data_IF_636609894643
#
_entry.id   IF_636609894643
#
_cell.length_a   1.000
_cell.length_b   1.000
_cell.length_c   1.000
_cell.angle_alpha   90.00
_cell.angle_beta   90.00
_cell.angle_gamma   90.00
#
_symmetry.space_group_name_H-M   'P 1'
#
loop_
_entity.id
_entity.type
_entity.pdbx_description
1 polymer ?
#
# COMPACT_ATOMS: atom_id res chain seq x y z
N UNK A 1 37.67 11.81 0.18
CA UNK A 1 37.77 10.13 0.29
C UNK A 1 37.91 10.13 1.62
N UNK A 2 37.36 8.40 1.62
CA UNK A 2 37.15 7.87 2.96
C UNK A 2 37.91 7.82 3.74
N UNK A 3 39.13 8.06 4.21
CA UNK A 3 39.75 8.47 4.77
C UNK A 3 40.65 9.47 5.53
N UNK A 4 40.19 9.25 7.03
CA UNK A 4 40.59 10.75 7.67
C UNK A 4 41.47 10.33 9.34
N UNK A 5 42.67 10.73 9.21
CA UNK A 5 43.31 10.24 10.62
C UNK A 5 44.33 8.92 10.40
N UNK A 6 43.97 8.34 9.60
CA UNK A 6 44.66 6.78 9.59
C UNK A 6 43.47 5.78 9.83
N UNK A 7 42.06 6.42 10.01
CA UNK A 7 40.94 5.47 10.39
C UNK A 7 40.05 5.71 8.28
N UNK A 8 39.91 4.37 8.40
CA UNK A 8 38.35 4.41 7.15
C UNK A 8 37.33 4.31 7.43
N UNK A 9 35.98 4.87 6.49
CA UNK A 9 34.73 5.08 6.74
C UNK A 9 33.85 4.26 5.55
N UNK A 10 33.56 3.68 5.53
CA UNK A 10 32.60 3.25 4.95
C UNK A 10 31.41 4.04 4.53
N UNK A 11 31.31 4.22 2.96
CA UNK A 11 30.00 5.25 2.47
C UNK A 11 28.80 4.07 3.42
N UNK A 12 28.14 5.15 3.74
CA UNK A 12 26.56 4.51 4.39
C UNK A 12 25.97 4.87 2.82
N UNK A 13 25.56 3.62 2.34
CA UNK A 13 24.21 3.69 1.52
C UNK A 13 23.11 3.84 2.20
N UNK A 14 23.05 5.91 2.55
CA UNK A 14 21.89 6.46 2.47
C UNK A 14 20.94 6.55 1.22
N UNK A 15 20.10 5.50 1.18
CA UNK A 15 18.83 5.33 0.51
C UNK A 15 17.70 6.29 0.98
N UNK A 16 17.88 7.83 0.81
CA UNK A 16 16.92 8.34 1.25
C UNK A 16 16.30 8.64 -0.37
N UNK A 17 15.88 7.48 -1.08
CA UNK A 17 14.63 7.61 -2.17
C UNK A 17 13.29 7.93 -2.00
N UNK A 18 13.10 8.69 -1.65
CA UNK A 18 11.52 9.36 -1.40
C UNK A 18 11.87 10.55 -1.66
N UNK A 19 11.97 11.08 -3.19
CA UNK A 19 11.04 12.04 -3.69
C UNK A 19 10.36 11.50 -5.02
N UNK A 20 9.21 11.33 -5.22
CA UNK A 20 8.34 10.74 -6.31
C UNK A 20 7.29 11.85 -5.63
N UNK A 21 7.21 13.13 -7.10
CA UNK A 21 6.21 13.86 -7.63
C UNK A 21 6.59 14.26 -9.45
N UNK A 22 6.33 13.68 -10.25
CA UNK A 22 5.92 14.44 -11.39
C UNK A 22 5.10 15.50 -11.39
N UNK A 23 4.93 16.46 -12.22
CA UNK A 23 3.60 17.85 -12.26
C UNK A 23 3.89 18.90 -11.88
N UNK A 24 3.79 20.16 -12.32
CA UNK A 24 3.01 21.75 -11.81
C UNK A 24 4.04 21.94 -11.32
N UNK A 25 4.57 23.49 -11.53
CA UNK A 25 5.13 24.46 -10.79
C UNK A 25 3.91 25.48 -10.56
N UNK A 26 3.51 25.92 -9.23
CA UNK A 26 2.72 26.66 -9.09
C UNK A 26 3.42 27.41 -8.27
N UNK A 27 3.94 28.83 -8.54
CA UNK A 27 4.45 30.44 -8.23
C UNK A 27 2.88 30.65 -7.34
N UNK A 28 3.24 31.16 -5.81
CA UNK A 28 2.97 32.05 -5.44
C UNK A 28 3.70 31.89 -3.97
N UNK A 29 4.80 33.11 -4.08
CA UNK A 29 4.88 34.17 -2.37
C UNK A 29 3.99 34.37 -1.84
N UNK A 30 4.20 34.31 -0.46
CA UNK A 30 4.98 35.31 0.58
C UNK A 30 5.28 34.81 1.91
N UNK A 31 6.41 35.72 2.73
CA UNK A 31 6.77 35.37 4.02
C UNK A 31 5.84 36.93 4.81
N UNK A 32 5.56 35.71 6.37
CA UNK A 32 6.22 36.56 7.38
C UNK A 32 5.68 35.84 8.64
N UNK A 33 6.60 36.09 9.28
CA UNK A 33 6.36 35.49 10.90
C UNK A 33 7.23 34.82 11.95
N UNK A 34 8.59 34.94 11.60
CA UNK A 34 9.37 34.63 13.16
C UNK A 34 8.75 34.71 14.69
N UNK A 35 8.04 33.73 15.15
CA UNK A 35 8.22 33.97 16.66
C UNK A 35 8.83 32.46 17.31
N UNK A 36 10.25 32.95 17.97
CA UNK A 36 10.83 31.86 18.88
C UNK A 36 9.36 31.74 20.22
N UNK A 37 9.23 30.76 21.02
CA UNK A 37 9.36 30.94 22.24
C UNK A 37 9.41 29.20 22.74
N UNK A 38 10.37 28.44 23.57
CA UNK A 38 10.34 27.06 24.00
C UNK A 38 9.29 26.27 24.89
N UNK A 39 8.89 25.02 24.09
CA UNK A 39 8.18 24.23 24.93
C UNK A 39 8.18 22.84 24.70
N UNK A 40 9.00 22.07 25.95
CA UNK A 40 8.92 20.84 26.00
C UNK A 40 8.11 20.12 25.73
N UNK A 41 8.41 18.42 25.02
CA UNK A 41 7.43 17.50 25.01
C UNK A 41 8.82 16.38 24.45
N UNK A 42 8.10 14.76 25.07
CA UNK A 42 9.13 13.90 25.20
C UNK A 42 8.73 12.82 24.25
N UNK A 43 9.61 11.33 24.07
CA UNK A 43 10.32 11.30 22.91
C UNK A 43 9.40 10.56 21.77
N UNK A 44 9.84 11.34 20.45
CA UNK A 44 8.94 10.26 19.13
C UNK A 44 9.97 9.45 19.20
N UNK A 45 9.93 8.14 19.48
CA UNK A 45 9.98 6.95 18.82
C UNK A 45 9.41 6.84 17.22
N UNK A 46 10.56 7.26 16.62
CA UNK A 46 10.71 6.82 15.45
C UNK A 46 11.29 5.50 15.07
N UNK A 47 11.59 4.26 14.88
CA UNK A 47 12.10 3.15 14.74
C UNK A 47 12.74 4.24 13.48
N UNK A 48 14.07 4.54 14.04
CA UNK A 48 15.12 4.68 13.40
C UNK A 48 15.78 3.07 12.81
N UNK A 49 15.44 4.05 10.93
CA UNK A 49 16.16 2.39 10.42
C UNK A 49 17.70 2.08 10.99
N UNK A 50 17.17 0.83 11.12
CA UNK A 50 18.92 0.29 11.57
C UNK A 50 19.58 0.55 10.23
N UNK A 51 20.12 1.69 10.31
CA UNK A 51 21.39 1.81 9.75
C UNK A 51 22.36 0.91 10.71
N UNK A 52 22.60 -0.17 9.61
CA UNK A 52 23.77 -1.51 9.85
C UNK A 52 25.08 -0.55 9.82
N UNK A 53 25.33 0.53 11.33
CA UNK A 53 26.03 1.06 11.29
C UNK A 53 27.91 0.44 11.32
N UNK A 54 28.26 0.36 10.27
CA UNK A 54 29.18 -0.10 9.65
C UNK A 54 30.23 0.90 10.24
N UNK A 55 31.18 0.17 11.46
CA UNK A 55 32.42 0.60 12.29
C UNK A 55 33.51 1.00 11.51
N UNK A 56 33.83 2.13 11.59
CA UNK A 56 35.26 2.66 10.71
C UNK A 56 36.69 1.59 11.30
N UNK A 57 37.01 1.26 10.34
CA UNK A 57 38.49 0.23 10.48
C UNK A 57 39.48 1.13 10.39
N UNK A 58 40.02 0.55 11.85
CA UNK A 58 41.85 1.20 11.53
C UNK A 58 42.42 -0.16 11.71
N UNK A 59 44.06 -0.22 11.58
CA UNK A 59 45.03 -1.33 11.66
C UNK A 59 45.19 -1.19 13.17
N UNK A 60 44.97 -2.77 13.50
CA UNK A 60 45.40 -2.89 15.08
C UNK A 60 46.82 -2.87 14.76
N UNK A 61 47.93 -2.86 16.64
CA UNK A 61 49.36 -2.75 16.82
C UNK A 61 49.06 -4.36 17.07
N UNK A 62 50.15 -4.64 16.25
CA UNK A 62 50.61 -6.25 16.48
C UNK A 62 52.01 -6.22 17.92
N UNK A 63 50.82 -7.09 18.97
CA UNK A 63 51.58 -7.06 20.18
C UNK A 63 52.14 -8.50 20.75
N UNK A 64 50.93 -9.11 20.01
CA UNK A 64 51.45 -11.01 20.66
C UNK A 64 52.75 -11.18 19.80
N UNK A 65 53.26 -12.23 20.67
CA UNK A 65 54.61 -12.91 20.35
C UNK A 65 54.37 -14.27 18.99
N UNK A 66 55.07 -14.32 18.29
CA UNK A 66 54.82 -15.80 17.74
C UNK A 66 54.78 -17.03 18.26
N UNK A 67 53.83 -17.87 18.48
CA UNK A 67 53.98 -19.11 18.77
C UNK A 67 55.10 -19.81 17.61
N UNK A 68 56.35 -20.39 17.69
CA UNK A 68 56.70 -20.86 17.10
C UNK A 68 56.76 -22.44 17.10
N UNK A 69 56.59 -22.88 17.88
CA UNK A 69 56.32 -24.63 18.27
C UNK A 69 54.49 -25.07 17.51
N UNK A 70 53.64 -23.53 17.44
CA UNK A 70 52.37 -24.01 16.71
C UNK A 70 52.62 -24.09 15.45
N UNK A 71 53.09 -23.07 14.87
CA UNK A 71 53.73 -22.42 13.44
C UNK A 71 54.55 -23.36 12.94
N UNK A 72 55.25 -24.22 13.88
CA UNK A 72 56.01 -25.52 12.77
C UNK A 72 55.57 -26.66 13.18
N UNK A 73 54.19 -27.26 13.56
CA UNK A 73 53.32 -27.97 13.80
C UNK A 73 52.44 -28.02 12.40
N UNK A 74 52.44 -27.06 11.73
CA UNK A 74 51.68 -26.89 10.71
C UNK A 74 52.17 -27.64 9.49
N UNK A 75 51.97 -28.66 8.63
CA UNK A 75 52.00 -28.84 7.57
C UNK A 75 51.71 -28.06 5.94
N UNK A 76 52.25 -27.42 5.88
CA UNK A 76 52.36 -26.34 4.69
C UNK A 76 51.50 -26.91 3.15
N UNK A 77 52.00 -27.64 3.23
CA UNK A 77 52.06 -28.46 1.95
C UNK A 77 50.80 -29.77 2.13
N UNK A 78 50.57 -30.23 2.96
CA UNK A 78 48.95 -31.20 3.75
C UNK A 78 48.48 -29.77 3.11
N UNK A 79 48.45 -28.78 3.94
CA UNK A 79 46.96 -27.66 3.48
C UNK A 79 46.78 -27.41 2.44
N UNK A 80 47.96 -26.92 1.68
CA UNK A 80 47.77 -27.05 0.36
C UNK A 80 47.50 -28.01 -0.73
N UNK A 81 47.62 -29.03 -0.44
CA UNK A 81 46.99 -30.51 -1.00
C UNK A 81 45.71 -30.64 -0.76
N UNK A 82 45.14 -30.65 0.34
CA UNK A 82 44.08 -30.59 1.01
C UNK A 82 42.90 -29.74 0.82
N UNK A 83 43.27 -28.56 0.65
CA UNK A 83 42.55 -27.42 0.65
C UNK A 83 41.88 -27.41 2.61
N UNK A 84 42.96 -27.60 3.39
CA UNK A 84 42.82 -27.67 4.76
C UNK A 84 42.20 -26.70 5.35
N UNK A 85 40.68 -25.47 4.91
CA UNK A 85 40.77 -24.08 5.30
C UNK A 85 40.18 -24.23 6.64
N UNK A 86 40.21 -25.05 7.45
CA UNK A 86 40.29 -25.16 8.69
C UNK A 86 41.40 -24.89 9.73
N UNK A 87 42.54 -25.61 9.19
CA UNK A 87 43.74 -25.70 9.76
C UNK A 87 44.41 -23.76 9.51
N UNK A 88 44.18 -23.58 8.21
CA UNK A 88 44.36 -22.05 8.04
C UNK A 88 43.47 -20.72 9.04
N UNK A 89 42.09 -20.85 8.98
CA UNK A 89 41.40 -20.29 10.13
C UNK A 89 41.85 -20.26 11.27
N UNK A 90 42.36 -21.77 11.80
CA UNK A 90 42.78 -21.85 13.29
C UNK A 90 44.48 -20.39 13.44
N UNK A 91 44.75 -20.30 12.27
CA UNK A 91 45.81 -19.61 12.52
C UNK A 91 45.99 -17.86 12.29
N UNK A 92 44.73 -17.91 11.13
CA UNK A 92 44.50 -16.74 11.07
C UNK A 92 44.66 -15.70 11.35
N UNK A 93 44.09 -15.47 12.64
CA UNK A 93 44.65 -14.43 13.77
C UNK A 93 45.85 -14.50 13.75
N UNK A 94 46.66 -15.30 14.94
CA UNK A 94 47.73 -15.23 15.36
C UNK A 94 48.69 -14.85 14.38
N UNK A 95 48.32 -15.17 12.97
CA UNK A 95 49.88 -14.99 11.70
C UNK A 95 49.64 -13.29 11.70
N UNK A 96 48.32 -13.03 11.51
CA UNK A 96 47.33 -11.40 11.29
C UNK A 96 48.12 -10.36 12.30
N UNK A 97 47.92 -11.10 13.52
CA UNK A 97 48.06 -9.95 14.65
C UNK A 97 49.24 -10.41 15.55
N UNK A 98 50.17 -11.15 15.01
CA UNK A 98 51.99 -11.33 15.82
C UNK A 98 52.61 -10.36 15.40
N UNK A 99 53.15 -9.76 16.50
CA UNK A 99 55.36 -8.92 16.25
C UNK A 99 55.92 -9.95 15.55
N UNK A 100 56.07 -9.08 14.94
CA UNK A 100 57.62 -9.62 14.33
C UNK A 100 59.20 -8.57 14.16
N UNK A 101 58.89 -8.01 15.69
CA UNK A 101 59.60 -6.50 16.01
C UNK A 101 60.96 -8.00 16.69
N UNK A 102 62.26 -7.83 16.28
CA UNK A 102 62.94 -8.51 17.10
C UNK A 102 62.90 -10.34 17.27
N UNK A 103 62.53 -10.37 16.27
CA UNK A 103 62.74 -11.96 15.88
C UNK A 103 63.67 -12.54 14.89
N UNK A 104 64.07 -13.83 15.57
CA UNK A 104 65.68 -14.03 15.42
C UNK A 104 65.87 -15.46 14.86
N UNK A 105 66.87 -15.97 14.03
CA UNK A 105 66.37 -17.40 13.23
C UNK A 105 66.85 -18.45 14.83
N UNK A 106 66.00 -19.64 14.69
CA UNK A 106 66.03 -20.06 15.97
C UNK A 106 66.91 -21.41 16.33
N UNK A 107 68.07 -21.00 15.14
CA UNK A 107 69.00 -22.03 14.91
C UNK A 107 70.48 -21.40 15.28
N UNK A 108 70.70 -20.17 14.19
CA UNK A 108 72.06 -19.10 14.89
C UNK A 108 71.77 -18.07 15.31
N UNK A 109 70.56 -17.74 15.93
CA UNK A 109 70.06 -16.40 16.55
C UNK A 109 70.51 -15.25 15.93
N UNK A 110 70.89 -15.26 14.30
CA UNK A 110 71.65 -14.26 13.77
C UNK A 110 69.53 -13.02 13.10
N UNK A 111 69.40 -11.77 13.42
CA UNK A 111 68.12 -11.47 12.87
C UNK A 111 67.62 -11.69 11.65
N UNK A 112 66.37 -11.68 11.58
CA UNK A 112 65.62 -11.88 10.22
C UNK A 112 66.32 -11.03 9.70
N UNK A 113 66.24 -11.21 7.81
CA UNK A 113 66.30 -9.92 7.02
C UNK A 113 64.90 -9.12 7.16
N UNK A 114 65.38 -7.92 7.11
CA UNK A 114 64.62 -7.10 7.50
C UNK A 114 63.66 -7.02 5.82
N UNK A 115 63.91 -7.25 5.07
CA UNK A 115 62.88 -7.61 3.60
C UNK A 115 62.21 -8.79 3.60
N UNK A 116 62.14 -9.57 4.35
CA UNK A 116 61.43 -10.76 4.53
C UNK A 116 59.89 -10.34 5.90
N UNK A 117 60.83 -9.50 6.74
CA UNK A 117 59.94 -9.05 7.90
C UNK A 117 59.06 -8.08 7.30
N UNK A 118 59.30 -6.94 5.77
CA UNK A 118 58.62 -6.05 5.49
C UNK A 118 57.33 -6.92 5.08
N UNK A 119 57.81 -7.60 4.32
CA UNK A 119 56.58 -8.98 3.15
C UNK A 119 56.07 -9.59 3.91
N UNK A 120 56.45 -9.85 4.89
CA UNK A 120 55.29 -10.65 6.26
C UNK A 120 54.19 -9.76 6.72
N UNK A 121 55.18 -8.37 7.11
CA UNK A 121 54.13 -6.98 7.44
C UNK A 121 53.33 -6.79 6.79
N UNK A 122 53.48 -6.44 5.17
CA UNK A 122 52.36 -6.46 4.18
C UNK A 122 51.32 -7.08 4.03
N UNK A 123 51.35 -8.48 4.08
CA UNK A 123 50.72 -9.94 4.21
C UNK A 123 49.80 -9.51 5.42
N UNK A 124 50.19 -9.76 6.46
CA UNK A 124 49.36 -9.08 7.31
C UNK A 124 48.42 -7.62 7.34
N UNK A 125 48.91 -6.87 7.01
CA UNK A 125 48.14 -5.97 6.82
C UNK A 125 47.28 -5.93 5.49
N UNK A 126 47.77 -6.69 4.67
CA UNK A 126 46.33 -7.45 3.32
C UNK A 126 45.74 -8.14 4.02
N UNK A 127 45.91 -9.19 4.79
CA UNK A 127 45.23 -10.46 5.29
C UNK A 127 44.37 -9.20 6.59
N UNK A 128 44.30 -8.56 7.29
CA UNK A 128 43.73 -8.06 7.99
C UNK A 128 42.37 -6.93 7.32
N UNK A 129 43.10 -6.30 6.20
CA UNK A 129 41.85 -5.34 5.29
C UNK A 129 40.77 -6.54 5.28
N UNK A 130 41.30 -7.64 4.35
CA UNK A 130 40.20 -8.85 4.07
C UNK A 130 39.56 -9.37 4.79
N UNK A 131 39.83 -9.31 6.23
CA UNK A 131 39.45 -9.80 7.40
C UNK A 131 38.32 -8.59 7.52
N UNK A 132 38.80 -7.25 7.48
CA UNK A 132 37.65 -6.10 7.66
C UNK A 132 36.63 -6.18 6.27
N UNK A 133 36.98 -6.39 5.22
CA UNK A 133 36.07 -6.84 4.14
C UNK A 133 34.78 -7.92 4.46
N UNK A 134 35.63 -8.71 4.43
CA UNK A 134 34.64 -10.01 5.21
C UNK A 134 33.69 -9.50 5.81
N UNK A 135 34.18 -9.38 7.10
CA UNK A 135 33.13 -9.13 7.98
C UNK A 135 31.95 -7.75 7.41
N UNK A 136 32.53 -6.88 7.25
CA UNK A 136 31.65 -5.69 5.99
C UNK A 136 30.94 -6.61 5.29
N UNK A 137 31.36 -6.94 4.36
CA UNK A 137 30.48 -7.42 3.35
C UNK A 137 29.26 -8.70 3.87
N UNK A 138 29.40 -9.63 4.73
CA UNK A 138 28.76 -10.54 5.78
C UNK A 138 27.71 -9.30 6.25
N UNK A 139 28.22 -8.26 6.82
CA UNK A 139 26.84 -7.77 7.58
C UNK A 139 25.88 -6.93 6.65
N UNK A 140 26.49 -6.25 5.48
CA UNK A 140 26.23 -5.47 4.35
C UNK A 140 24.96 -6.54 3.62
N UNK A 141 25.40 -8.05 3.58
CA UNK A 141 24.24 -9.16 3.01
C UNK A 141 23.45 -9.28 4.06
N UNK A 142 23.65 -9.93 5.11
CA UNK A 142 22.89 -9.69 6.22
C UNK A 142 21.62 -8.66 6.11
N UNK A 143 21.40 -7.84 5.99
CA UNK A 143 21.05 -6.06 6.42
C UNK A 143 20.32 -5.82 5.10
N UNK A 144 20.67 -6.38 3.81
CA UNK A 144 19.74 -6.54 2.87
C UNK A 144 18.73 -8.09 2.46
N UNK A 145 19.63 -9.26 2.80
CA UNK A 145 18.59 -9.87 3.23
C UNK A 145 17.43 -10.09 4.05
N UNK A 146 17.46 -9.30 5.30
CA UNK A 146 16.84 -8.98 5.95
C UNK A 146 15.72 -7.73 5.66
N UNK A 147 16.27 -6.89 4.83
CA UNK A 147 15.26 -5.96 3.82
C UNK A 147 14.56 -6.79 2.77
N UNK A 148 14.98 -7.88 2.00
CA UNK A 148 14.68 -8.20 1.15
C UNK A 148 13.39 -9.21 1.92
N UNK A 149 13.74 -9.41 2.76
CA UNK A 149 12.91 -10.25 3.72
C UNK A 149 11.47 -9.19 4.04
N UNK A 150 11.42 -8.20 4.59
CA UNK A 150 10.86 -7.31 4.83
C UNK A 150 9.96 -7.13 4.26
N UNK A 151 10.60 -6.41 2.86
CA UNK A 151 9.83 -6.02 1.30
C UNK A 151 8.49 -7.33 0.74
N UNK A 152 9.14 -8.19 0.85
CA UNK A 152 8.54 -9.42 0.77
C UNK A 152 7.30 -9.70 1.34
N UNK A 153 6.57 -9.38 2.84
CA UNK A 153 6.00 -9.19 3.71
C UNK A 153 4.91 -8.08 3.35
N UNK A 154 5.46 -7.13 3.18
CA UNK A 154 4.89 -5.93 2.99
C UNK A 154 4.19 -5.98 1.16
N UNK A 155 5.01 -6.49 0.28
CA UNK A 155 4.24 -6.86 -1.06
C UNK A 155 3.13 -8.41 -0.56
N UNK A 156 3.01 -9.32 0.03
CA UNK A 156 2.25 -9.86 0.32
C UNK A 156 0.74 -9.30 1.11
N UNK A 157 1.05 -8.72 2.34
CA UNK A 157 -0.01 -7.52 2.48
C UNK A 157 -0.81 -7.25 1.65
N UNK A 158 -0.02 -6.16 0.80
CA UNK A 158 -0.61 -5.31 -0.49
C UNK A 158 -1.51 -6.22 -0.95
N UNK A 159 -0.49 -7.40 -1.82
CA UNK A 159 -1.59 -8.27 -2.61
C UNK A 159 -2.77 -9.01 -2.03
N UNK A 160 -2.93 -8.76 -0.56
CA UNK A 160 -4.12 -9.63 0.26
C UNK A 160 -5.30 -8.07 0.56
N UNK A 161 -5.07 -7.12 0.63
CA UNK A 161 -5.51 -6.18 0.35
C UNK A 161 -6.04 -5.45 -1.09
N UNK A 162 -5.26 -5.81 -2.02
CA UNK A 162 -5.63 -5.42 -3.06
C UNK A 162 -7.15 -6.72 -3.89
N UNK A 163 -6.67 -8.01 -3.24
CA UNK A 163 -7.87 -9.02 -3.81
C UNK A 163 -9.06 -8.23 -2.58
N UNK A 164 -9.20 -8.17 -1.74
CA UNK A 164 -9.95 -7.65 -1.07
C UNK A 164 -10.67 -6.59 -1.65
N UNK A 165 -10.09 -5.88 -2.07
CA UNK A 165 -10.40 -4.56 -2.87
C UNK A 165 -11.44 -4.62 -3.93
N UNK A 166 -10.32 -5.64 -4.45
CA UNK A 166 -11.30 -6.21 -6.16
C UNK A 166 -12.42 -6.88 -5.92
N UNK A 167 -12.80 -7.73 -4.53
CA UNK A 167 -13.65 -8.43 -4.14
C UNK A 167 -14.72 -7.52 -4.09
N UNK A 168 -14.87 -6.46 -2.96
CA UNK A 168 -15.30 -4.89 -2.87
C UNK A 168 -15.94 -4.17 -4.05
N UNK A 169 -14.91 -4.23 -4.79
CA UNK A 169 -15.44 -3.42 -6.08
C UNK A 169 -16.65 -4.11 -7.27
N UNK A 170 -16.35 -5.69 -7.00
CA UNK A 170 -17.21 -7.10 -8.16
C UNK A 170 -18.75 -7.19 -7.56
N UNK A 171 -18.53 -7.16 -6.07
CA UNK A 171 -20.31 -7.01 -4.82
C UNK A 171 -20.80 -5.77 -5.33
N UNK A 172 -20.05 -4.40 -5.27
CA UNK A 172 -20.92 -3.20 -5.18
C UNK A 172 -21.00 -3.19 -6.57
N UNK A 173 -20.13 -3.58 -7.51
CA UNK A 173 -20.98 -4.02 -8.91
C UNK A 173 -22.22 -4.41 -9.41
N UNK A 174 -21.94 -5.32 -8.91
CA UNK A 174 -23.31 -6.11 -8.71
C UNK A 174 -24.92 -5.77 -7.73
N UNK A 175 -24.66 -4.96 -7.27
CA UNK A 175 -25.28 -4.59 -6.33
C UNK A 175 -25.67 -3.26 -7.05
N UNK A 176 -25.05 -2.75 -7.59
CA UNK A 176 -25.65 -1.48 -8.34
C UNK A 176 -26.35 -1.87 -9.62
N UNK A 177 -25.47 -3.20 -10.38
CA UNK A 177 -26.51 -3.51 -11.56
C UNK A 177 -27.57 -3.85 -11.04
N UNK A 178 -27.99 -4.65 -9.61
CA UNK A 178 -29.11 -4.97 -9.54
C UNK A 178 -30.23 -3.89 -9.01
N UNK A 179 -29.72 -2.63 -8.75
CA UNK A 179 -30.81 -1.55 -8.00
C UNK A 179 -31.01 -1.09 -9.51
N UNK A 180 -30.37 -0.74 -10.38
CA UNK A 180 -30.53 -0.48 -11.89
C UNK A 180 -31.96 -1.22 -12.46
N UNK A 181 -31.50 -2.68 -12.46
CA UNK A 181 -32.62 -3.03 -12.75
C UNK A 181 -33.69 -3.43 -12.09
N UNK A 182 -33.88 -3.03 -10.44
CA UNK A 182 -35.08 -2.56 -9.88
C UNK A 182 -35.36 -1.13 -10.25
N UNK A 183 -34.92 -0.29 -10.45
CA UNK A 183 -35.73 0.88 -10.65
C UNK A 183 -35.81 1.14 -11.67
N UNK A 184 -35.15 0.30 -12.91
CA UNK A 184 -36.03 0.23 -14.29
C UNK A 184 -37.42 -0.47 -14.15
N UNK A 185 -37.63 -1.55 -13.62
CA UNK A 185 -38.78 -1.94 -13.38
C UNK A 185 -39.71 -1.39 -13.05
N UNK A 186 -39.56 -0.66 -11.52
CA UNK A 186 -40.46 0.16 -11.07
C UNK A 186 -40.93 1.64 -11.94
N UNK A 187 -39.85 2.46 -12.82
CA UNK A 187 -40.22 3.52 -13.95
C UNK A 187 -41.21 2.57 -14.62
N UNK A 188 -41.07 1.46 -15.48
CA UNK A 188 -41.81 0.98 -16.47
C UNK A 188 -43.09 0.85 -15.99
N UNK A 189 -43.30 0.57 -14.19
CA UNK A 189 -44.95 0.46 -14.05
C UNK A 189 -45.60 1.46 -13.52
N UNK A 190 -44.37 2.53 -13.07
CA UNK A 190 -45.52 3.90 -12.99
C UNK A 190 -45.09 4.99 -14.41
N UNK A 191 -44.78 4.54 -15.37
CA UNK A 191 -44.76 5.41 -16.85
C UNK A 191 -45.97 5.21 -17.30
N UNK A 192 -46.59 4.05 -16.93
CA UNK A 192 -48.34 4.63 -17.52
C UNK A 192 -48.74 5.28 -16.67
N UNK A 193 -48.73 5.45 -16.04
CA UNK A 193 -49.61 6.57 -14.31
C UNK A 193 -49.27 8.10 -14.44
N UNK A 194 -48.19 7.71 -14.93
CA UNK A 194 -47.30 9.70 -15.51
C UNK A 194 -47.81 10.05 -16.44
N UNK A 195 -47.68 9.14 -17.40
CA UNK A 195 -47.75 9.52 -18.94
C UNK A 195 -49.61 9.37 -19.00
N UNK A 196 -50.31 8.79 -18.32
CA UNK A 196 -51.61 8.59 -18.36
C UNK A 196 -51.87 10.19 -17.35
N UNK A 197 -51.66 11.46 -17.77
CA UNK A 197 -51.42 12.47 -17.06
C UNK A 197 -53.47 13.44 -17.04
N UNK A 198 -53.95 13.11 -16.13
CA UNK A 198 -55.24 13.59 -15.80
C UNK A 198 -55.50 15.12 -16.06
N UNK A 199 -55.43 15.66 -17.13
CA UNK A 199 -56.00 17.19 -17.39
C UNK A 199 -57.09 17.64 -16.99
N UNK A 200 -56.78 18.49 -16.51
CA UNK A 200 -58.21 19.83 -16.29
C UNK A 200 -58.78 20.15 -17.74
N UNK A 201 -60.29 20.24 -17.60
CA UNK A 201 -60.58 20.40 -19.17
C UNK A 201 -60.94 22.10 -18.82
N UNK A 202 -60.51 22.76 -17.53
CA UNK A 202 -60.67 24.01 -17.34
C UNK A 202 -59.61 24.98 -17.40
N UNK A 203 -58.43 24.49 -17.37
CA UNK A 203 -57.44 25.48 -17.12
C UNK A 203 -55.83 24.14 -17.84
N UNK A 204 -55.10 24.71 -18.15
CA UNK A 204 -54.15 23.77 -18.24
C UNK A 204 -53.26 22.60 -17.46
N UNK A 205 -53.49 22.70 -16.08
CA UNK A 205 -52.94 22.10 -15.17
C UNK A 205 -53.08 19.96 -15.69
N UNK A 206 -52.01 19.81 -15.28
CA UNK A 206 -52.16 18.05 -15.74
C UNK A 206 -52.18 17.38 -14.30
N UNK A 207 -52.56 16.74 -13.77
CA UNK A 207 -52.37 15.60 -12.70
C UNK A 207 -52.03 14.64 -12.77
N UNK A 208 -51.12 13.91 -12.07
CA UNK A 208 -50.77 12.36 -11.41
C UNK A 208 -51.62 11.32 -11.41
N UNK A 209 -53.09 11.57 -10.92
CA UNK A 209 -54.12 10.83 -10.72
C UNK A 209 -55.54 11.46 -10.87
N UNK A 210 -56.51 10.66 -11.26
CA UNK A 210 -57.78 11.28 -11.33
C UNK A 210 -58.50 12.02 -9.60
N UNK A 211 -57.66 11.38 -8.63
CA UNK A 211 -58.29 12.09 -7.27
C UNK A 211 -57.81 13.40 -7.23
N UNK A 212 -57.12 13.91 -7.91
CA UNK A 212 -55.90 14.95 -7.39
C UNK A 212 -56.59 16.11 -8.80
N UNK A 213 -56.84 15.62 -9.40
CA UNK A 213 -57.97 15.98 -10.61
C UNK A 213 -58.99 16.67 -9.96
N UNK A 214 -59.73 15.63 -9.48
CA UNK A 214 -60.85 15.81 -8.80
C UNK A 214 -61.05 16.93 -7.47
N UNK A 215 -59.83 17.02 -7.02
CA UNK A 215 -59.75 17.99 -5.57
C UNK A 215 -59.70 19.29 -6.07
N UNK A 216 -59.04 19.07 -7.15
CA UNK A 216 -58.33 20.28 -7.73
C UNK A 216 -59.92 20.93 -8.71
N UNK A 217 -60.93 19.99 -9.55
CA UNK A 217 -61.80 20.74 -9.40
C UNK A 217 -62.73 21.20 -8.83
N UNK A 218 -62.94 20.78 -7.51
CA UNK A 218 -63.98 21.00 -6.38
C UNK A 218 -62.88 21.91 -5.76
N UNK A 219 -61.83 22.60 -5.90
CA UNK A 219 -61.55 23.91 -5.14
C UNK A 219 -61.17 24.61 -6.13
N UNK A 220 -61.06 24.71 -7.26
CA UNK A 220 -60.59 25.83 -8.17
C UNK A 220 -62.12 25.92 -9.35
N UNK A 221 -62.82 25.06 -9.22
CA UNK A 221 -64.14 25.02 -10.74
C UNK A 221 -65.06 24.37 -10.05
N UNK A 222 -65.37 25.16 -8.82
CA UNK A 222 -66.66 24.15 -7.81
C UNK A 222 -67.82 24.07 -9.16
N UNK A 223 -68.32 25.26 -9.53
CA UNK A 223 -69.38 25.22 -10.10
C UNK A 223 -69.73 24.54 -11.44
N UNK A 224 -68.35 24.08 -12.13
CA UNK A 224 -68.58 23.41 -13.26
C UNK A 224 -68.54 21.81 -12.77
N UNK A 225 -67.99 21.13 -11.59
CA UNK A 225 -67.24 20.40 -10.52
C UNK A 225 -68.41 19.65 -10.30
N UNK A 226 -69.62 20.24 -9.60
CA UNK A 226 -71.08 20.15 -9.58
C UNK A 226 -71.92 20.11 -10.48
N UNK A 227 -71.84 20.81 -11.64
CA UNK A 227 -72.56 20.41 -13.02
C UNK A 227 -72.40 19.45 -13.61
N UNK A 228 -71.07 18.75 -13.67
CA UNK A 228 -70.85 17.80 -13.77
C UNK A 228 -71.24 15.99 -13.85
N UNK A 229 -71.14 16.39 -12.23
CA UNK A 229 -71.81 15.18 -11.17
C UNK A 229 -73.18 15.61 -11.60
N UNK A 230 -73.86 16.37 -11.43
CA UNK A 230 -75.62 16.21 -11.29
C UNK A 230 -75.81 15.93 -12.92
N UNK A 231 -74.91 16.55 -13.90
CA UNK A 231 -75.09 15.74 -15.24
C UNK A 231 -74.89 13.97 -15.04
N UNK A 232 -73.75 13.32 -14.80
CA UNK A 232 -73.29 11.98 -14.17
C UNK A 232 -74.39 11.37 -13.74
N UNK A 233 -74.67 11.84 -12.87
CA UNK A 233 -76.29 11.27 -11.91
C UNK A 233 -77.56 11.24 -12.57
N UNK A 234 -77.86 12.17 -13.61
CA UNK A 234 -79.24 12.40 -14.48
C UNK A 234 -79.06 11.01 -15.75
N UNK A 235 -77.78 11.22 -16.33
CA UNK A 235 -77.38 9.99 -17.23
C UNK A 235 -77.32 8.69 -16.51
N UNK A 236 -76.90 8.51 -15.50
CA UNK A 236 -76.85 7.42 -14.64
C UNK A 236 -77.94 6.68 -13.98
N UNK A 237 -79.03 7.91 -13.74
CA UNK A 237 -80.56 7.29 -14.07
C UNK A 237 -81.45 7.12 -15.09
N UNK A 238 -81.33 7.78 -16.03
CA UNK A 238 -81.54 7.79 -17.21
C UNK A 238 -81.82 6.60 -17.92
N UNK A 239 -79.66 5.71 -17.63
CA UNK A 239 -79.73 4.98 -18.49
C UNK A 239 -80.18 3.54 -17.56
N UNK A 240 -80.43 3.90 -16.08
CA UNK A 240 -80.98 2.89 -15.36
C UNK A 240 -82.41 2.51 -15.43
N UNK A 241 -83.22 3.81 -16.19
CA UNK A 241 -84.31 3.42 -16.67
C UNK A 241 -84.42 2.84 -17.96
N UNK A 242 -83.84 3.05 -18.70
CA UNK A 242 -83.39 2.69 -20.11
C UNK A 242 -83.66 0.68 -19.50
N UNK A 243 -82.70 0.75 -19.88
CA UNK A 243 -82.75 -1.03 -18.98
C UNK A 243 -83.56 -1.61 -18.41
N UNK A 244 -83.92 -0.85 -17.30
CA UNK A 244 -85.49 -1.61 -16.78
C UNK A 244 -86.69 -1.49 -17.70
N UNK A 245 -86.45 -0.59 -18.80
CA UNK A 245 -87.64 -0.74 -19.80
C UNK A 245 -87.40 -1.71 -20.96
N UNK A 246 -86.06 -1.79 -21.26
CA UNK A 246 -85.83 -2.49 -22.05
C UNK A 246 -85.94 -4.53 -21.71
N UNK A 247 -85.79 -4.65 -20.18
CA UNK A 247 -86.28 -6.15 -19.39
C UNK A 247 -87.55 -5.92 -19.05
N UNK A 248 -88.36 -4.79 -19.19
CA UNK A 248 -89.76 -4.92 -19.68
C UNK A 248 -90.59 -5.24 -21.05
N UNK A 249 -89.92 -4.61 -21.95
CA UNK A 249 -90.22 -4.70 -23.46
C UNK A 249 -89.48 -6.46 -23.99
N UNK A 250 -88.74 -6.68 -23.62
CA UNK A 250 -88.01 -8.36 -23.42
C UNK A 250 -88.98 -9.13 -22.51
N UNK A 251 -89.40 -8.91 -21.58
CA UNK A 251 -90.61 -9.70 -20.52
C UNK A 251 -92.01 -9.55 -20.94
N UNK A 252 -92.26 -8.81 -22.25
CA UNK A 252 -94.01 -8.67 -22.87
C UNK A 252 -93.56 -9.39 -23.61
N UNK A 253 -92.77 -9.26 -24.90
CA UNK A 253 -92.68 -10.23 -26.20
C UNK A 253 -92.61 -11.46 -25.62
N UNK A 254 -92.03 -12.17 -24.57
CA UNK A 254 -92.52 -13.23 -23.96
C UNK A 254 -93.56 -14.01 -23.30
N UNK A 255 -94.75 -12.77 -23.45
CA UNK A 255 -96.38 -13.30 -22.85
C UNK A 255 -97.47 -12.98 -24.08
N UNK A 256 -97.04 -12.87 -25.20
CA UNK A 256 -97.24 -12.51 -26.28
C UNK A 256 -97.21 -13.14 -27.41
N UNK A 257 -96.86 -14.08 -27.48
CA UNK A 257 -96.16 -15.22 -27.98
C UNK A 257 -96.42 -16.50 -28.04
#
# INVERSE_FOLDING_TARGET
MPFHNGVYYPYTSDTQGTHSSAGIPSLLNSPLSQHSANGQSAPGMTPSSAASTILPFKFRPRRESVDWRRINAVDVDLVVSQLDVDALQDHISTVTFCTLEGERCQRCQSPVDPALVKLLRLAQLTVEWLLHCQEFLTLSLHAAEERLAAAGGEREQLLAQQKKQEEKVKALTAELKQRKKVIRTQQSLLAPRIISSHKCPECDKSFLNSSFLQNHMQRRHPDEYENRKYTSQKVHRAVKRRDRQREKEEMCLIVEG
#
